data_IF_804638045649
#
_entry.id   IF_804638045649
#
_cell.length_a   1.000
_cell.length_b   1.000
_cell.length_c   1.000
_cell.angle_alpha   90.00
_cell.angle_beta   90.00
_cell.angle_gamma   90.00
#
_symmetry.space_group_name_H-M   'P 1'
#
loop_
_entity.id
_entity.type
_entity.pdbx_description
1 polymer ?
#
# COMPACT_ATOMS: atom_id res chain seq x y z
N UNK A 1 13.78 7.84 -6.95
CA UNK A 1 12.90 7.04 -7.05
C UNK A 1 12.66 6.51 -5.44
N UNK A 2 13.33 6.12 -4.63
CA UNK A 2 13.33 5.63 -3.48
C UNK A 2 12.26 6.47 -2.64
N UNK A 3 12.48 8.15 -2.89
CA UNK A 3 11.13 8.63 -2.44
C UNK A 3 9.77 8.43 -2.23
N UNK A 4 9.63 7.90 -3.72
CA UNK A 4 8.06 7.58 -4.04
C UNK A 4 7.54 6.24 -3.16
N UNK A 5 8.63 5.46 -2.78
CA UNK A 5 8.24 4.46 -1.79
C UNK A 5 8.00 4.78 -0.22
N UNK A 6 8.66 5.59 -0.28
CA UNK A 6 8.15 6.00 1.50
C UNK A 6 6.51 6.56 1.88
N UNK A 7 6.24 7.36 0.50
CA UNK A 7 4.53 7.62 0.86
C UNK A 7 4.12 6.47 0.90
N UNK A 8 4.15 4.78 0.57
CA UNK A 8 3.30 4.08 1.02
C UNK A 8 3.61 3.97 2.25
N UNK A 9 4.84 4.16 3.42
CA UNK A 9 4.92 3.86 4.61
C UNK A 9 4.59 5.00 5.52
N UNK A 10 4.76 5.81 5.27
CA UNK A 10 4.28 7.32 6.01
C UNK A 10 2.83 7.52 5.91
N UNK A 11 2.23 7.58 5.16
CA UNK A 11 0.67 7.52 4.54
C UNK A 11 -0.01 6.91 5.73
N UNK A 12 -0.17 5.49 5.74
CA UNK A 12 -1.21 4.59 6.66
C UNK A 12 -0.47 4.98 7.92
N UNK A 13 0.92 5.20 7.89
CA UNK A 13 1.70 5.70 9.66
C UNK A 13 1.29 6.58 10.47
N UNK A 14 1.17 7.78 9.34
CA UNK A 14 0.22 9.23 9.71
C UNK A 14 -0.88 9.00 10.27
N UNK A 15 -1.49 8.27 9.24
CA UNK A 15 -3.18 7.96 9.84
C UNK A 15 -3.47 7.21 11.12
N UNK A 16 -2.66 6.11 11.37
CA UNK A 16 -2.39 4.95 12.82
C UNK A 16 -2.23 6.17 13.86
N UNK A 17 -1.15 6.75 13.82
CA UNK A 17 -1.04 7.77 14.73
C UNK A 17 -1.84 8.83 15.04
N UNK A 18 -2.57 9.17 13.73
CA UNK A 18 -4.26 10.16 13.82
C UNK A 18 -5.02 9.25 14.80
N UNK A 19 -5.40 7.68 14.80
CA UNK A 19 -5.99 6.90 14.85
C UNK A 19 -5.89 6.68 16.53
N UNK A 20 -4.52 6.62 16.84
CA UNK A 20 -4.16 6.72 17.83
C UNK A 20 -4.22 8.00 19.02
N UNK A 21 -4.06 9.08 18.29
CA UNK A 21 -4.48 10.39 19.18
C UNK A 21 -5.96 10.49 19.44
N UNK A 22 -6.56 10.26 17.86
CA UNK A 22 -8.08 10.78 18.12
C UNK A 22 -9.27 9.62 19.32
N UNK A 23 -8.62 8.56 19.36
CA UNK A 23 -9.28 7.39 20.49
C UNK A 23 -8.42 8.01 22.14
N UNK A 24 -7.49 7.65 21.90
CA UNK A 24 -6.17 8.12 23.32
C UNK A 24 -5.42 9.05 23.18
N UNK A 25 -5.72 10.15 23.50
CA UNK A 25 -5.06 11.24 23.21
C UNK A 25 -4.26 11.18 24.15
N UNK A 26 -2.94 11.50 23.64
CA UNK A 26 -1.67 11.57 24.62
C UNK A 26 -0.60 12.61 24.64
N UNK A 27 -0.46 13.24 23.41
CA UNK A 27 0.29 14.33 23.23
C UNK A 27 -0.09 15.51 22.91
N UNK A 28 -1.71 15.77 21.89
CA UNK A 28 -2.45 16.76 21.58
C UNK A 28 -3.19 17.53 22.75
N UNK A 29 -3.20 18.33 22.39
CA UNK A 29 -3.97 19.46 23.85
C UNK A 29 -5.68 19.11 22.90
N UNK A 30 -6.70 19.76 23.84
CA UNK A 30 -7.80 19.55 23.23
C UNK A 30 -8.78 20.32 22.17
N UNK A 31 -7.85 21.50 22.24
CA UNK A 31 -8.07 21.70 20.93
C UNK A 31 -7.66 21.32 19.23
N UNK A 32 -6.68 20.76 19.36
CA UNK A 32 -5.95 19.76 18.63
C UNK A 32 -6.71 18.60 18.12
N UNK A 33 -7.04 17.59 19.21
CA UNK A 33 -7.95 16.98 19.26
C UNK A 33 -9.22 17.35 18.92
N UNK A 34 -10.10 18.05 19.00
CA UNK A 34 -11.27 18.50 18.28
C UNK A 34 -10.53 18.49 16.83
N UNK A 35 -9.76 19.50 16.54
CA UNK A 35 -9.76 19.28 14.87
C UNK A 35 -9.63 17.71 14.20
N UNK A 36 -8.41 16.78 14.79
CA UNK A 36 -8.43 15.90 14.39
C UNK A 36 -10.08 14.71 14.08
N UNK A 37 -10.53 15.14 15.54
CA UNK A 37 -11.80 14.30 15.34
C UNK A 37 -12.72 14.69 14.05
N UNK A 38 -12.48 15.86 13.40
CA UNK A 38 -13.13 16.60 13.06
C UNK A 38 -12.94 16.20 11.09
N UNK A 39 -11.20 16.11 10.88
CA UNK A 39 -10.71 16.37 10.00
C UNK A 39 -10.19 14.68 9.38
N UNK A 40 -9.95 13.72 10.70
CA UNK A 40 -9.71 12.56 10.57
C UNK A 40 -10.26 11.52 9.55
N UNK A 41 -11.83 11.69 9.56
CA UNK A 41 -12.59 11.05 9.06
C UNK A 41 -12.44 11.10 7.42
N UNK A 42 -12.33 12.44 7.18
CA UNK A 42 -11.91 12.59 5.76
C UNK A 42 -10.86 12.28 5.01
N UNK A 43 -9.32 12.22 5.82
CA UNK A 43 -8.38 12.11 5.75
C UNK A 43 -8.22 10.07 4.88
N UNK A 44 -8.88 9.71 6.10
CA UNK A 44 -9.04 8.26 6.17
C UNK A 44 -10.05 7.62 4.65
N UNK A 45 -11.12 8.85 4.83
CA UNK A 45 -11.72 8.23 3.04
C UNK A 45 -10.88 8.61 2.05
N UNK A 46 -9.96 9.72 2.18
CA UNK A 46 -9.74 9.82 1.20
C UNK A 46 -8.46 8.86 0.90
N UNK A 47 -7.73 7.90 1.71
CA UNK A 47 -6.57 7.02 1.53
C UNK A 47 -7.51 5.83 1.49
N UNK A 48 -8.67 5.52 1.49
CA UNK A 48 -9.69 4.29 0.79
C UNK A 48 -9.55 4.53 -0.77
N UNK A 49 -10.46 5.89 -0.75
CA UNK A 49 -10.39 6.45 -2.54
C UNK A 49 -9.30 5.76 -3.08
N UNK A 50 -8.27 6.51 -2.13
CA UNK A 50 -6.95 6.30 -3.10
C UNK A 50 -6.45 4.63 -3.00
N UNK A 51 -6.62 4.17 -2.23
CA UNK A 51 -6.47 2.17 -2.49
C UNK A 51 -7.72 1.75 -3.33
N UNK A 52 -8.76 1.90 -3.41
CA UNK A 52 -9.23 1.93 -4.64
C UNK A 52 -9.33 2.46 -6.04
N UNK A 53 -8.69 3.31 -6.32
CA UNK A 53 -7.75 4.25 -7.52
C UNK A 53 -6.48 3.08 -7.81
N UNK A 54 -5.59 2.55 -6.66
CA UNK A 54 -4.37 2.23 -6.98
C UNK A 54 -4.47 0.84 -7.29
N UNK A 55 -5.76 -0.33 -6.98
CA UNK A 55 -5.65 -1.47 -7.03
C UNK A 55 -6.30 -1.57 -8.48
N UNK A 56 -7.36 -1.01 -8.64
CA UNK A 56 -8.25 -0.60 -9.67
C UNK A 56 -7.42 -0.54 -11.00
N UNK A 57 -6.06 0.30 -10.93
CA UNK A 57 -5.23 1.01 -12.30
C UNK A 57 -3.91 -0.29 -12.10
N UNK A 58 -3.43 -0.96 -11.44
CA UNK A 58 -2.73 -2.04 -10.78
C UNK A 58 -3.65 -3.52 -11.86
N UNK A 59 -4.71 -3.81 -11.35
CA UNK A 59 -5.34 -4.83 -11.85
C UNK A 59 -5.72 -4.50 -13.43
N UNK A 60 -5.80 -3.17 -13.73
CA UNK A 60 -5.85 -2.59 -15.31
C UNK A 60 -4.53 -3.18 -15.76
N UNK A 61 -3.43 -2.28 -15.61
CA UNK A 61 -1.85 -2.31 -16.18
C UNK A 61 -1.53 -3.85 -15.90
N UNK A 62 -1.94 -5.33 -14.94
CA UNK A 62 -1.34 -6.12 -15.06
C UNK A 62 -2.23 -7.29 -16.46
N UNK A 63 -3.81 -6.89 -16.66
CA UNK A 63 -4.80 -7.33 -17.50
C UNK A 63 -4.07 -7.03 -19.07
N UNK A 64 -3.38 -5.71 -18.90
CA UNK A 64 -2.80 -5.23 -20.57
C UNK A 64 -1.63 -6.06 -20.74
N UNK A 65 -0.82 -6.29 -19.75
CA UNK A 65 0.35 -7.33 -19.52
C UNK A 65 -0.05 -8.02 -20.31
N UNK A 66 -0.59 -8.96 -19.53
CA UNK A 66 -1.17 -10.37 -19.91
C UNK A 66 -1.67 -10.83 -21.16
N UNK A 67 -2.55 -10.05 -21.53
CA UNK A 67 -2.90 -9.60 -22.82
C UNK A 67 -1.70 -9.44 -23.99
N UNK A 68 -0.87 -9.11 -23.21
CA UNK A 68 0.42 -8.66 -24.11
C UNK A 68 1.84 -9.47 -24.20
N UNK A 69 0.91 -10.95 -23.51
CA UNK A 69 2.04 -11.84 -23.29
C UNK A 69 2.98 -11.67 -22.21
N UNK A 70 2.83 -11.12 -21.57
CA UNK A 70 3.46 -11.62 -20.36
C UNK A 70 2.91 -12.73 -19.17
N UNK A 71 4.04 -13.07 -18.40
CA UNK A 71 3.48 -14.93 -17.63
C UNK A 71 3.05 -13.89 -16.16
N UNK A 72 2.14 -13.33 -16.41
CA UNK A 72 1.66 -13.06 -14.76
C UNK A 72 0.89 -13.82 -14.47
N UNK A 73 0.95 -14.34 -13.11
CA UNK A 73 0.01 -15.51 -12.25
C UNK A 73 -1.19 -15.11 -12.01
N UNK A 74 -2.32 -15.91 -12.58
CA UNK A 74 -3.80 -15.42 -12.36
C UNK A 74 -4.38 -15.11 -11.14
N UNK A 75 -3.55 -15.45 -10.06
CA UNK A 75 -4.32 -15.25 -8.80
C UNK A 75 -3.66 -13.87 -7.90
N UNK A 76 -2.75 -13.30 -8.85
CA UNK A 76 -2.03 -12.07 -8.50
C UNK A 76 -3.00 -10.91 -9.04
N UNK A 77 -3.61 -11.41 -10.03
CA UNK A 77 -4.49 -10.41 -10.85
C UNK A 77 -5.53 -10.52 -10.02
N UNK A 78 -6.53 -11.56 -9.62
CA UNK A 78 -7.89 -12.01 -8.47
C UNK A 78 -7.64 -11.27 -7.54
N UNK A 79 -6.46 -10.96 -6.49
CA UNK A 79 -6.14 -10.60 -5.37
C UNK A 79 -6.08 -8.97 -5.42
N UNK A 80 -5.31 -7.83 -6.67
CA UNK A 80 -6.04 -6.91 -6.74
C UNK A 80 -7.68 -6.61 -7.31
N UNK A 81 -8.68 -7.25 -7.63
CA UNK A 81 -9.65 -6.76 -7.75
C UNK A 81 -10.42 -7.16 -6.42
N UNK A 82 -10.17 -8.29 -6.05
CA UNK A 82 -10.83 -8.21 -4.71
C UNK A 82 -10.29 -6.85 -3.63
N UNK A 83 -8.90 -6.64 -3.77
CA UNK A 83 -8.60 -5.58 -2.88
C UNK A 83 -9.03 -4.15 -3.34
N UNK A 84 -9.81 -3.89 -4.51
CA UNK A 84 -10.26 -3.28 -4.98
C UNK A 84 -11.56 -2.93 -4.51
N UNK A 85 -12.57 -4.33 -4.71
CA UNK A 85 -13.49 -4.55 -3.98
C UNK A 85 -13.66 -4.16 -2.70
N UNK A 86 -12.99 -4.81 -1.51
CA UNK A 86 -12.97 -4.42 -0.29
C UNK A 86 -12.93 -2.94 0.03
N UNK A 87 -11.84 -2.50 -1.09
CA UNK A 87 -12.08 -0.82 -0.61
C UNK A 87 -13.03 -0.01 -0.99
N UNK A 88 -14.12 -0.34 -1.80
CA UNK A 88 -15.43 -0.19 -2.08
C UNK A 88 -16.21 -0.05 -0.79
N UNK A 89 -16.27 -1.65 -0.32
CA UNK A 89 -17.06 -1.55 0.84
C UNK A 89 -16.93 -0.90 1.57
N UNK A 90 -15.78 -1.01 2.18
CA UNK A 90 -15.19 -0.08 3.64
C UNK A 90 -15.49 1.30 3.68
N UNK A 91 -15.46 1.70 1.84
CA UNK A 91 -16.31 3.03 1.80
C UNK A 91 -17.54 3.50 1.99
N UNK A 92 -18.26 2.39 2.18
CA UNK A 92 -20.06 2.66 2.60
C UNK A 92 -20.19 1.76 4.06
N UNK A 93 -18.75 2.28 4.66
CA UNK A 93 -19.28 1.77 5.52
C UNK A 93 -19.42 2.63 6.75
N UNK A 94 -19.96 2.93 8.19
CA UNK A 94 -20.00 3.78 8.92
C UNK A 94 -18.30 3.24 9.53
N UNK A 95 -17.89 4.25 9.72
CA UNK A 95 -16.46 4.78 10.39
C UNK A 95 -16.53 4.85 11.82
N UNK A 96 -18.00 5.09 12.50
CA UNK A 96 -17.52 4.94 14.02
C UNK A 96 -18.32 3.27 14.50
N UNK A 97 -18.36 2.88 13.70
CA UNK A 97 -19.35 1.35 13.70
C UNK A 97 -17.93 0.85 14.77
N UNK A 98 -17.90 0.27 15.81
CA UNK A 98 -16.99 -1.07 16.60
C UNK A 98 -16.06 -1.67 15.78
N UNK A 99 -16.80 -2.29 14.86
CA UNK A 99 -16.41 -3.25 13.92
C UNK A 99 -15.22 -2.93 12.77
N UNK A 100 -15.45 -1.51 12.29
CA UNK A 100 -15.14 -0.57 11.51
C UNK A 100 -13.98 -0.46 12.06
N UNK A 101 -14.00 0.51 13.38
CA UNK A 101 -12.92 0.90 13.80
C UNK A 101 -11.88 -0.30 13.96
N UNK A 102 -12.07 -0.94 14.97
CA UNK A 102 -11.36 -2.34 15.04
C UNK A 102 -10.60 -2.68 13.68
N UNK A 103 -10.90 -2.87 12.45
CA UNK A 103 -10.17 -3.43 11.25
C UNK A 103 -9.43 -1.77 10.46
N UNK A 104 -10.17 -0.78 10.85
CA UNK A 104 -9.44 0.57 10.30
C UNK A 104 -8.14 0.20 11.22
N UNK A 105 -7.89 0.10 12.88
CA UNK A 105 -6.35 -0.14 12.86
C UNK A 105 -5.46 -1.27 12.85
N UNK A 106 -6.19 -2.22 12.43
CA UNK A 106 -5.59 -3.20 11.92
C UNK A 106 -4.94 -3.49 10.66
N UNK A 107 -5.86 -2.70 10.14
CA UNK A 107 -5.77 -2.70 8.75
C UNK A 107 -4.20 -1.32 8.63
N UNK A 108 -4.08 -0.04 9.25
CA UNK A 108 -3.55 0.36 8.74
C UNK A 108 -2.03 0.56 9.43
N UNK A 109 -2.18 -0.50 10.73
CA UNK A 109 -0.78 -1.13 11.24
C UNK A 109 -0.20 -2.42 10.26
N UNK A 110 -0.93 -2.85 9.21
CA UNK A 110 -0.58 -4.01 8.28
C UNK A 110 -0.38 -3.25 7.14
N UNK A 111 -0.81 -2.08 6.86
CA UNK A 111 -0.36 -1.37 5.35
C UNK A 111 0.76 -0.89 5.69
N UNK A 112 1.28 -0.36 6.92
CA UNK A 112 2.37 0.70 7.37
C UNK A 112 3.26 -0.75 7.71
N UNK A 113 3.19 -1.97 7.78
CA UNK A 113 4.10 -2.48 7.78
C UNK A 113 4.61 -3.30 6.18
N UNK A 114 3.65 -3.50 5.79
CA UNK A 114 3.89 -3.97 4.27
C UNK A 114 4.39 -2.82 3.55
N UNK A 115 4.18 -1.37 3.84
CA UNK A 115 5.28 -0.46 3.38
C UNK A 115 6.87 -0.40 3.40
N UNK A 116 7.16 -0.85 4.74
CA UNK A 116 8.35 -1.49 5.27
C UNK A 116 8.99 -2.31 4.69
N UNK A 117 8.18 -3.42 4.47
CA UNK A 117 8.39 -4.60 3.46
C UNK A 117 9.01 -4.22 1.88
N UNK A 118 8.02 -3.11 1.77
CA UNK A 118 8.64 -3.32 -0.33
C UNK A 118 10.01 -2.02 0.40
N UNK A 119 9.80 -0.77 0.70
CA UNK A 119 10.96 0.16 1.36
C UNK A 119 11.98 -1.29 1.08
N UNK A 120 12.29 -2.31 2.30
CA UNK A 120 13.45 -3.13 2.11
C UNK A 120 13.68 -3.91 0.80
N UNK A 121 12.34 -4.38 -0.14
CA UNK A 121 12.43 -5.50 -1.12
C UNK A 121 13.11 -4.55 -2.30
N UNK A 122 12.55 -2.64 -2.77
CA UNK A 122 13.17 -2.21 -3.51
C UNK A 122 14.42 -1.76 -3.05
N UNK A 123 15.08 -1.50 -2.07
CA UNK A 123 16.29 -1.61 -1.74
C UNK A 123 17.19 -2.45 -2.06
N UNK A 124 16.92 -3.95 -1.60
CA UNK A 124 17.61 -5.25 -1.84
C UNK A 124 17.58 -5.59 -3.27
N UNK A 125 16.11 -5.58 -4.38
CA UNK A 125 16.49 -5.84 -6.08
C UNK A 125 17.36 -4.59 -6.59
N UNK A 126 17.47 -3.66 -6.24
CA UNK A 126 18.24 -2.99 -6.84
C UNK A 126 19.66 -3.15 -6.45
N UNK A 127 20.06 -3.05 -5.27
CA UNK A 127 21.38 -3.47 -4.96
C UNK A 127 21.99 -4.88 -5.91
N UNK A 128 21.05 -5.52 -5.43
CA UNK A 128 21.11 -6.78 -6.18
C UNK A 128 21.39 -6.83 -7.91
N UNK A 129 20.81 -6.04 -8.40
CA UNK A 129 20.93 -5.04 -9.97
C UNK A 129 22.03 -4.96 -10.50
N UNK A 130 22.64 -3.71 -9.45
CA UNK A 130 23.50 -3.27 -9.58
C UNK A 130 25.15 -4.06 -9.34
N UNK A 131 24.75 -4.80 -8.47
CA UNK A 131 25.61 -5.65 -8.61
C UNK A 131 26.18 -7.12 -9.54
N UNK A 132 24.70 -7.42 -9.96
CA UNK A 132 24.88 -8.28 -11.08
C UNK A 132 25.26 -7.99 -12.34
N UNK A 133 25.40 -6.52 -12.99
CA UNK A 133 25.36 -5.26 -13.96
C UNK A 133 27.18 -5.47 -13.74
N UNK A 134 27.64 -4.82 -12.83
CA UNK A 134 28.90 -4.59 -12.51
C UNK A 134 30.02 -6.32 -12.78
N UNK A 135 29.15 -7.08 -12.38
CA UNK A 135 29.72 -8.79 -12.85
C UNK A 135 29.69 -9.11 -13.97
N UNK A 136 28.95 -8.15 -15.18
CA UNK A 136 28.78 -8.24 -16.41
C UNK A 136 27.63 -9.92 -16.39
N UNK A 137 27.00 -10.21 -15.38
CA UNK A 137 25.88 -11.20 -15.33
C UNK A 137 24.39 -10.49 -15.32
N UNK A 138 24.09 -9.44 -15.79
CA UNK A 138 22.42 -8.98 -16.08
C UNK A 138 23.41 -7.47 -17.25
N UNK A 139 22.12 -7.38 -18.31
CA UNK A 139 22.46 -6.19 -18.95
C UNK A 139 21.74 -5.08 -18.27
N UNK A 140 22.51 -4.06 -18.84
CA UNK A 140 21.90 -2.42 -18.29
C UNK A 140 20.16 -2.58 -18.29
N UNK A 141 19.40 -3.30 -19.32
CA UNK A 141 18.01 -3.05 -19.92
C UNK A 141 17.22 -4.07 -18.69
N UNK A 142 18.00 -4.71 -17.99
CA UNK A 142 17.41 -6.16 -17.55
C UNK A 142 16.45 -5.09 -16.27
N UNK A 143 15.16 -5.71 -16.08
CA UNK A 143 14.68 -4.49 -14.87
C UNK A 143 14.82 -5.92 -13.53
N UNK A 144 15.06 -5.79 -12.41
CA UNK A 144 15.15 -6.12 -11.67
C UNK A 144 13.38 -6.89 -11.33
N UNK A 145 13.50 -8.40 -11.36
CA UNK A 145 11.96 -9.27 -11.39
C UNK A 145 12.43 -10.01 -9.89
N UNK A 146 11.09 -10.55 -9.12
CA UNK A 146 10.49 -11.15 -8.81
C UNK A 146 10.95 -12.62 -8.96
N UNK A 147 12.32 -13.01 -8.44
CA UNK A 147 12.86 -14.13 -8.60
C UNK A 147 11.46 -15.18 -8.31
N UNK A 148 10.45 -15.50 -7.47
CA UNK A 148 9.25 -16.19 -7.11
C UNK A 148 8.46 -16.16 -8.82
N UNK A 149 9.21 -15.32 -9.88
CA UNK A 149 8.26 -15.76 -11.29
C UNK A 149 8.68 -16.97 -11.51
N UNK A 150 9.06 -18.10 -10.90
CA UNK A 150 10.27 -19.28 -11.75
C UNK A 150 8.63 -19.95 -12.80
N UNK A 151 9.21 -19.31 -13.88
CA UNK A 151 8.55 -20.19 -14.52
C UNK A 151 9.02 -21.76 -14.96
N UNK A 152 8.62 -23.13 -14.75
CA UNK A 152 9.00 -23.93 -15.66
C UNK A 152 9.12 -23.72 -16.89
#
# INVERSE_FOLDING_TARGET
RDRNTLVYVFAPMALLLGYTERVHPTALDARQVGYLRAFYPIALQLYWIWMLYFYTALALRENILRANGSTIRGWWIKHHYYSASMALCVLTMDLDSPACAAFTWRFLLFTTLQGIVMLVQNRYQRLRMYTRVAMGKASPMDVASIELSGGQ
#
